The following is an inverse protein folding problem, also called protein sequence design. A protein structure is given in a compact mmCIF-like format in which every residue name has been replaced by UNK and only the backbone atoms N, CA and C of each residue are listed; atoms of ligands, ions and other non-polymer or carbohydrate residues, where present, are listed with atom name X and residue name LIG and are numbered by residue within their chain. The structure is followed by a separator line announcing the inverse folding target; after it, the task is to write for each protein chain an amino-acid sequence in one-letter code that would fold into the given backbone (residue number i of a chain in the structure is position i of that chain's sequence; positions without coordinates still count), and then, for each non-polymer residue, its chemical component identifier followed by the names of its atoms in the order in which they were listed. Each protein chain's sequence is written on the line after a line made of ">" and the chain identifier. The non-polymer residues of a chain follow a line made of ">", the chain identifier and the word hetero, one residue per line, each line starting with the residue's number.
data_IF_116439843170
#
_entry.id   IF_116439843170
#
_cell.length_a   1.000
_cell.length_b   1.000
_cell.length_c   1.000
_cell.angle_alpha   90.00
_cell.angle_beta   90.00
_cell.angle_gamma   90.00
#
_symmetry.space_group_name_H-M   'P 1'
#
loop_
_entity.id
_entity.type
_entity.pdbx_description
1 polymer ?
#
# COMPACT_ATOMS: atom_id res chain seq x y z
N UNK A 1 1.47 -17.99 -9.14
CA UNK A 1 2.41 -18.97 -9.80
C UNK A 1 3.86 -18.29 -9.76
N UNK A 2 4.69 -18.82 -9.17
CA UNK A 2 6.20 -18.73 -8.70
C UNK A 2 7.50 -18.78 -10.12
N UNK A 3 7.09 -17.79 -11.06
CA UNK A 3 8.03 -18.26 -12.14
C UNK A 3 9.18 -17.39 -11.60
N UNK A 4 10.42 -17.60 -12.09
CA UNK A 4 11.52 -16.95 -12.27
C UNK A 4 12.43 -16.66 -13.40
N UNK A 5 12.96 -15.09 -13.23
CA UNK A 5 13.26 -14.57 -14.77
C UNK A 5 14.78 -14.83 -14.21
N UNK A 6 15.08 -15.50 -15.55
CA UNK A 6 16.93 -15.33 -15.58
C UNK A 6 17.30 -15.02 -17.04
N UNK A 7 18.33 -14.34 -17.42
CA UNK A 7 19.20 -14.28 -18.24
C UNK A 7 19.80 -15.27 -18.97
N UNK A 8 19.59 -15.30 -20.64
CA UNK A 8 20.35 -16.22 -21.01
C UNK A 8 22.15 -16.35 -20.93
N UNK A 9 22.97 -17.06 -20.69
CA UNK A 9 23.85 -17.49 -20.52
C UNK A 9 24.53 -16.44 -21.45
N UNK A 10 25.73 -16.00 -21.70
CA UNK A 10 26.41 -15.48 -22.15
C UNK A 10 26.45 -15.14 -23.80
N UNK A 11 25.62 -14.08 -24.33
CA UNK A 11 24.94 -13.03 -25.18
C UNK A 11 24.47 -14.37 -26.39
N UNK A 12 24.43 -15.74 -25.94
CA UNK A 12 23.22 -16.59 -26.67
C UNK A 12 21.98 -16.48 -26.63
N UNK A 13 20.82 -16.19 -27.58
CA UNK A 13 19.39 -16.19 -27.44
C UNK A 13 19.37 -17.60 -27.65
N UNK A 14 18.70 -18.16 -26.52
CA UNK A 14 17.24 -19.30 -26.50
C UNK A 14 15.84 -18.79 -26.37
N UNK A 15 15.50 -18.66 -27.35
CA UNK A 15 14.29 -18.66 -27.42
C UNK A 15 13.16 -20.42 -26.65
N UNK A 16 12.49 -20.01 -25.77
CA UNK A 16 11.99 -21.30 -25.21
C UNK A 16 10.46 -21.39 -25.80
N UNK A 17 9.72 -22.24 -26.17
CA UNK A 17 8.39 -22.46 -26.36
C UNK A 17 8.02 -22.28 -25.16
N UNK A 18 6.28 -21.96 -24.80
CA UNK A 18 5.46 -22.12 -24.03
C UNK A 18 5.36 -23.27 -23.07
N UNK A 19 5.39 -24.36 -23.70
CA UNK A 19 5.65 -25.45 -23.12
C UNK A 19 6.96 -25.86 -22.32
N UNK A 20 7.83 -25.52 -23.11
CA UNK A 20 9.34 -24.81 -22.06
C UNK A 20 9.06 -24.57 -20.89
N UNK A 21 9.24 -22.90 -21.20
CA UNK A 21 9.20 -21.77 -20.27
C UNK A 21 8.05 -22.76 -19.18
N UNK A 22 7.15 -23.15 -19.03
CA UNK A 22 6.16 -23.99 -18.07
C UNK A 22 6.49 -24.82 -17.30
N UNK A 23 7.23 -26.05 -18.34
CA UNK A 23 8.11 -26.95 -17.55
C UNK A 23 8.82 -26.36 -16.61
N UNK A 24 10.15 -25.11 -16.95
CA UNK A 24 11.09 -25.16 -16.15
C UNK A 24 11.21 -23.62 -15.06
N UNK A 25 10.05 -23.07 -15.56
CA UNK A 25 9.06 -21.94 -14.59
C UNK A 25 9.65 -21.16 -14.41
N UNK A 26 9.90 -20.80 -15.73
CA UNK A 26 11.21 -19.53 -15.77
C UNK A 26 11.80 -19.10 -17.12
N UNK A 27 11.91 -18.03 -17.46
CA UNK A 27 13.34 -17.44 -18.39
C UNK A 27 13.19 -16.21 -18.58
N UNK A 28 13.39 -15.35 -19.69
CA UNK A 28 13.75 -13.86 -19.65
C UNK A 28 12.49 -13.37 -20.37
N UNK A 29 13.09 -12.41 -21.01
CA UNK A 29 11.47 -11.52 -21.25
C UNK A 29 10.97 -12.17 -22.61
N UNK A 30 11.68 -12.56 -23.47
CA UNK A 30 11.02 -12.94 -24.50
C UNK A 30 10.16 -14.69 -24.01
N UNK A 31 11.04 -15.14 -23.56
CA UNK A 31 10.24 -16.70 -23.25
C UNK A 31 8.95 -16.19 -21.75
N UNK A 32 8.91 -15.00 -21.46
CA UNK A 32 7.76 -15.37 -20.65
C UNK A 32 6.70 -14.32 -21.13
N UNK A 33 7.28 -13.44 -22.34
CA UNK A 33 6.15 -13.19 -23.53
C UNK A 33 5.73 -13.42 -24.19
N UNK A 34 6.11 -14.78 -24.72
CA UNK A 34 5.78 -15.67 -25.46
C UNK A 34 4.56 -16.49 -24.55
N UNK A 35 4.81 -17.40 -23.88
CA UNK A 35 4.16 -17.75 -22.50
C UNK A 35 3.30 -16.98 -22.08
N UNK A 36 2.77 -16.10 -21.80
CA UNK A 36 2.27 -14.54 -21.55
C UNK A 36 0.84 -14.59 -22.69
N UNK A 37 1.55 -14.39 -24.04
CA UNK A 37 1.08 -14.05 -24.97
C UNK A 37 0.25 -15.35 -25.32
N UNK A 38 0.62 -16.58 -25.10
CA UNK A 38 0.00 -17.71 -25.75
C UNK A 38 -1.13 -17.99 -25.19
N UNK A 39 -1.08 -17.90 -23.61
CA UNK A 39 -2.14 -18.07 -22.44
C UNK A 39 -3.18 -16.86 -22.79
N UNK A 40 -2.86 -16.28 -23.11
CA UNK A 40 -4.05 -14.82 -23.19
C UNK A 40 -4.71 -15.11 -24.75
N UNK A 41 -4.07 -15.14 -25.77
CA UNK A 41 -4.75 -15.84 -27.10
C UNK A 41 -5.58 -16.90 -26.82
N UNK A 42 -4.78 -18.24 -26.32
CA UNK A 42 -5.88 -19.20 -25.88
C UNK A 42 -7.48 -18.76 -24.90
N UNK A 43 -7.31 -17.58 -24.34
CA UNK A 43 -8.87 -17.29 -23.80
C UNK A 43 -9.31 -16.29 -24.87
N UNK A 44 -8.83 -15.84 -25.99
CA UNK A 44 -9.24 -14.95 -27.51
C UNK A 44 -8.59 -13.86 -26.96
N UNK A 45 -8.16 -13.47 -26.31
CA UNK A 45 -7.71 -12.29 -25.93
C UNK A 45 -6.39 -11.87 -27.15
N UNK A 46 -6.50 -11.06 -27.84
CA UNK A 46 -5.58 -10.63 -29.35
C UNK A 46 -4.58 -9.87 -28.26
N UNK A 47 -3.26 -10.24 -29.06
CA UNK A 47 -1.93 -10.12 -28.46
C UNK A 47 -0.96 -9.74 -29.54
N UNK A 48 0.02 -8.77 -29.18
CA UNK A 48 1.34 -8.47 -30.06
C UNK A 48 2.71 -9.03 -28.92
N UNK A 49 3.65 -9.32 -29.34
CA UNK A 49 5.00 -9.15 -28.99
C UNK A 49 5.73 -7.93 -28.97
N UNK A 50 6.09 -7.27 -28.54
CA UNK A 50 6.78 -5.76 -28.64
C UNK A 50 7.77 -6.04 -28.44
N UNK A 51 9.38 -6.27 -29.35
CA UNK A 51 10.59 -6.02 -28.77
C UNK A 51 11.15 -4.80 -28.66
N UNK A 52 11.96 -4.50 -28.13
CA UNK A 52 13.10 -3.09 -27.44
C UNK A 52 14.55 -3.36 -27.86
N UNK A 53 15.08 -2.71 -27.71
CA UNK A 53 16.85 -3.21 -27.69
C UNK A 53 17.08 -3.77 -26.71
N UNK A 54 16.60 -4.05 -25.93
CA UNK A 54 17.17 -4.28 -25.03
C UNK A 54 16.18 -5.34 -23.74
N UNK A 55 14.76 -5.38 -24.28
CA UNK A 55 13.24 -6.03 -23.72
C UNK A 55 12.07 -6.54 -24.96
N UNK A 56 11.97 -7.57 -24.30
CA UNK A 56 10.40 -8.22 -25.14
C UNK A 56 9.22 -7.75 -23.82
N UNK A 57 7.83 -7.60 -24.54
CA UNK A 57 6.68 -7.53 -23.61
C UNK A 57 5.50 -8.13 -24.15
N UNK A 58 4.46 -8.44 -23.67
CA UNK A 58 3.13 -8.57 -24.64
C UNK A 58 2.22 -7.55 -24.56
N UNK A 59 2.08 -7.20 -25.36
CA UNK A 59 0.93 -6.21 -25.49
C UNK A 59 -0.95 -6.72 -25.61
N UNK A 60 -1.53 -6.67 -24.81
CA UNK A 60 -2.88 -7.09 -24.94
C UNK A 60 -3.70 -6.18 -25.84
N UNK A 61 -4.68 -6.58 -27.04
CA UNK A 61 -5.41 -5.04 -27.12
C UNK A 61 -7.10 -6.28 -27.02
N UNK A 62 -7.62 -4.82 -27.30
CA UNK A 62 -8.98 -5.17 -27.34
C UNK A 62 -9.53 -5.54 -25.69
N UNK A 63 -8.76 -5.01 -24.67
CA UNK A 63 -8.88 -5.04 -23.73
C UNK A 63 -10.06 -4.15 -23.35
N UNK A 64 -11.08 -3.88 -22.42
CA UNK A 64 -11.82 -3.02 -22.09
C UNK A 64 -11.28 -2.27 -20.46
N UNK A 65 -10.54 -1.06 -21.29
CA UNK A 65 -9.62 -0.38 -20.05
C UNK A 65 -10.24 0.07 -19.04
N UNK A 66 -11.75 0.52 -19.18
CA UNK A 66 -12.61 0.97 -17.98
C UNK A 66 -12.80 -0.13 -16.62
N UNK A 67 -13.51 -1.58 -17.24
CA UNK A 67 -13.57 -2.75 -16.66
C UNK A 67 -12.35 -3.43 -16.06
N UNK A 68 -10.91 -2.98 -16.68
CA UNK A 68 -9.55 -3.37 -16.08
C UNK A 68 -8.91 -2.78 -14.92
N UNK A 69 -9.77 -1.40 -15.09
CA UNK A 69 -9.30 -0.29 -13.98
C UNK A 69 -10.10 -0.57 -12.83
N UNK A 70 -11.54 -1.17 -12.98
CA UNK A 70 -12.32 -1.36 -11.80
C UNK A 70 -12.16 -2.79 -10.96
N UNK A 71 -11.45 -3.69 -11.78
CA UNK A 71 -10.84 -5.06 -11.55
C UNK A 71 -9.52 -4.90 -10.73
N UNK A 72 -8.88 -3.92 -11.16
CA UNK A 72 -7.31 -3.10 -10.67
C UNK A 72 -7.62 -2.63 -9.24
N UNK A 73 -8.85 -1.91 -9.42
CA UNK A 73 -9.38 -1.30 -8.14
C UNK A 73 -9.92 -1.99 -7.18
N UNK A 74 -10.66 -2.98 -7.68
CA UNK A 74 -11.44 -3.85 -6.68
C UNK A 74 -10.22 -4.39 -5.90
N UNK A 75 -9.45 -4.84 -6.84
CA UNK A 75 -8.06 -5.90 -6.65
C UNK A 75 -7.20 -5.12 -5.57
N UNK A 76 -6.98 -3.81 -5.61
CA UNK A 76 -6.11 -3.29 -4.70
C UNK A 76 -6.87 -2.58 -3.32
N UNK A 77 -8.16 -2.43 -3.37
CA UNK A 77 -9.20 -2.52 -2.56
C UNK A 77 -9.48 -4.08 -1.65
N UNK A 78 -8.72 -4.79 -1.85
CA UNK A 78 -8.92 -6.15 -1.54
C UNK A 78 -8.44 -5.74 0.54
N UNK A 79 -9.82 -5.86 1.29
CA UNK A 79 -9.29 -5.64 2.68
C UNK A 79 -9.32 -4.72 3.38
N UNK A 80 -10.25 -4.05 3.66
CA UNK A 80 -10.29 -2.74 4.88
C UNK A 80 -10.24 -3.78 5.78
N UNK A 81 -8.40 -3.69 6.24
CA UNK A 81 -8.45 -4.43 7.77
C UNK A 81 -8.74 -3.56 8.74
N UNK A 82 -9.36 -3.79 9.22
CA UNK A 82 -10.07 -3.19 10.66
C UNK A 82 -9.30 -3.91 11.83
N UNK A 83 -8.04 -3.31 12.59
CA UNK A 83 -7.19 -3.68 13.49
C UNK A 83 -8.08 -3.14 14.67
N UNK A 84 -9.09 -4.22 15.55
CA UNK A 84 -9.92 -3.99 16.62
C UNK A 84 -8.75 -4.11 17.89
N UNK A 85 -8.59 -2.92 18.48
CA UNK A 85 -7.44 -2.93 19.77
C UNK A 85 -7.88 -2.13 20.64
N UNK A 86 -8.22 -2.80 22.25
CA UNK A 86 -8.36 -2.01 23.14
C UNK A 86 -7.21 -1.75 23.28
N UNK A 87 -6.43 -0.14 23.80
CA UNK A 87 -5.26 0.26 24.67
C UNK A 87 -5.37 1.12 26.00
N UNK A 88 -4.55 1.32 26.74
CA UNK A 88 -4.35 2.25 27.46
C UNK A 88 -3.34 3.28 27.48
N UNK A 89 -3.70 4.64 27.22
CA UNK A 89 -3.17 5.55 27.33
C UNK A 89 -3.11 6.35 28.54
N UNK A 90 -1.75 6.05 29.30
CA UNK A 90 -1.43 6.71 30.77
C UNK A 90 -2.26 8.25 30.74
N UNK A 91 -2.05 9.18 31.72
CA UNK A 91 -1.98 10.21 31.79
C UNK A 91 -0.80 10.91 31.24
N UNK A 92 -0.92 12.43 30.26
CA UNK A 92 0.04 12.64 29.78
C UNK A 92 0.65 11.66 28.72
N UNK A 93 0.23 10.46 27.87
CA UNK A 93 1.01 10.00 27.21
C UNK A 93 0.05 10.21 25.79
N UNK A 94 0.77 9.85 24.77
CA UNK A 94 -0.08 9.45 23.40
C UNK A 94 1.03 8.23 22.79
N UNK A 95 -0.44 7.95 21.99
CA UNK A 95 0.01 6.60 21.25
C UNK A 95 0.43 7.11 19.60
N UNK A 96 0.92 6.68 18.90
CA UNK A 96 0.80 6.88 17.26
C UNK A 96 0.90 5.67 16.87
N UNK A 97 0.09 5.72 15.84
CA UNK A 97 -0.36 4.69 14.72
C UNK A 97 -0.63 5.25 13.46
N UNK A 98 0.62 4.76 12.27
CA UNK A 98 0.64 5.10 11.19
C UNK A 98 2.23 4.48 10.63
N UNK A 99 2.34 5.04 9.53
CA UNK A 99 3.41 4.21 8.42
C UNK A 99 4.58 4.58 8.93
N UNK A 100 5.98 3.91 8.76
CA UNK A 100 7.11 4.18 8.94
C UNK A 100 7.66 4.70 7.41
N UNK A 101 6.85 4.84 6.86
CA UNK A 101 7.24 5.41 5.28
C UNK A 101 7.98 3.68 4.43
N UNK A 102 8.25 2.58 4.60
CA UNK A 102 8.89 1.76 4.12
C UNK A 102 8.54 1.04 3.10
N UNK A 103 6.96 0.73 3.24
CA UNK A 103 6.11 -0.42 1.99
C UNK A 103 5.33 0.55 1.24
N UNK A 104 5.16 1.86 1.02
CA UNK A 104 4.53 2.18 -0.14
C UNK A 104 4.83 3.88 -0.27
N UNK A 105 4.78 3.99 -1.85
CA UNK A 105 4.77 5.40 -2.39
C UNK A 105 3.88 6.01 -2.81
N UNK A 106 2.88 5.66 -2.21
CA UNK A 106 1.60 6.38 -2.34
C UNK A 106 1.53 7.37 -1.23
N UNK A 107 0.34 8.28 -0.95
CA UNK A 107 -0.87 8.91 -0.05
C UNK A 107 -1.68 7.32 0.34
N UNK A 108 -2.18 7.47 1.45
CA UNK A 108 -2.84 6.48 1.88
C UNK A 108 -4.10 7.29 2.99
N UNK A 109 -5.64 6.91 2.97
CA UNK A 109 -6.30 7.43 4.01
C UNK A 109 -6.55 6.48 4.97
N UNK A 110 -6.14 7.38 6.34
CA UNK A 110 -6.67 6.46 7.29
C UNK A 110 -8.02 6.73 7.80
N UNK A 111 -8.80 5.90 7.95
CA UNK A 111 -9.86 5.37 8.56
C UNK A 111 -9.85 4.96 10.69
N UNK A 112 -10.57 5.47 11.16
CA UNK A 112 -10.35 5.19 12.75
C UNK A 112 -11.83 5.76 12.69
N UNK A 113 -12.24 4.75 14.13
CA UNK A 113 -12.95 4.85 15.32
C UNK A 113 -12.75 4.47 16.21
N UNK A 114 -12.96 5.61 17.21
CA UNK A 114 -11.97 5.48 18.78
C UNK A 114 -13.47 5.65 19.59
N UNK A 115 -13.81 5.19 20.78
CA UNK A 115 -14.44 4.97 22.08
C UNK A 115 -13.52 4.85 23.48
N UNK A 116 -13.20 5.62 24.22
CA UNK A 116 -12.32 6.14 25.27
C UNK A 116 -13.35 6.72 26.53
N UNK A 117 -13.15 6.00 27.62
CA UNK A 117 -13.55 6.15 29.12
C UNK A 117 -13.41 7.74 29.05
N UNK A 118 -11.51 8.21 29.07
CA UNK A 118 -11.53 9.56 29.19
C UNK A 118 -11.22 10.39 28.25
N UNK A 119 -11.24 11.65 28.25
CA UNK A 119 -11.57 13.20 27.38
C UNK A 119 -9.99 12.60 26.32
N UNK A 120 -9.95 12.63 25.32
CA UNK A 120 -8.69 12.47 23.87
C UNK A 120 -8.63 13.17 23.30
N UNK A 121 -7.59 13.60 22.87
CA UNK A 121 -7.32 14.47 21.74
C UNK A 121 -6.68 13.09 20.45
N UNK A 122 -7.40 14.09 19.18
CA UNK A 122 -6.67 12.73 18.21
C UNK A 122 -6.04 13.80 17.17
N UNK A 123 -4.87 13.64 16.73
CA UNK A 123 -4.41 14.68 16.15
C UNK A 123 -3.39 13.53 14.51
N UNK A 124 -3.85 14.32 13.73
CA UNK A 124 -3.38 13.43 12.67
C UNK A 124 -2.00 14.34 11.81
N UNK A 125 -1.12 13.25 11.97
CA UNK A 125 0.45 14.32 12.04
C UNK A 125 0.99 13.86 10.35
N UNK A 126 1.47 14.50 10.16
CA UNK A 126 2.32 13.64 8.66
C UNK A 126 3.71 12.77 8.69
N UNK A 127 4.25 12.37 10.10
CA UNK A 127 5.47 11.49 10.19
C UNK A 127 5.51 11.48 12.22
N UNK A 128 5.96 10.29 12.39
CA UNK A 128 5.49 9.66 13.52
C UNK A 128 7.06 10.61 14.96
N UNK A 129 7.66 11.44 14.06
CA UNK A 129 8.39 12.30 14.08
C UNK A 129 7.53 13.66 15.40
N UNK A 130 6.78 13.90 14.75
CA UNK A 130 5.82 14.38 15.54
C UNK A 130 5.74 14.28 16.92
N UNK A 131 5.58 12.97 17.21
CA UNK A 131 5.62 12.10 18.65
C UNK A 131 6.66 12.73 19.39
N UNK A 132 7.69 12.87 18.80
CA UNK A 132 9.11 13.12 19.65
C UNK A 132 9.10 14.30 19.99
N UNK A 133 8.48 15.10 18.92
CA UNK A 133 8.37 16.41 19.23
C UNK A 133 7.18 17.03 20.43
N UNK A 134 6.25 16.34 19.83
CA UNK A 134 4.98 16.71 21.45
C UNK A 134 5.45 16.40 22.88
N UNK A 135 6.28 15.02 22.86
CA UNK A 135 6.39 14.98 23.90
C UNK A 135 7.97 15.61 24.23
N UNK A 136 8.56 16.50 23.82
CA UNK A 136 9.03 17.21 24.43
C UNK A 136 8.62 18.84 24.28
N UNK A 137 7.82 18.72 24.11
CA UNK A 137 7.08 19.99 23.97
C UNK A 137 7.57 21.07 23.10
N UNK A 138 7.75 20.76 22.40
CA UNK A 138 8.28 21.01 20.95
C UNK A 138 7.02 21.47 20.31
N UNK A 139 7.05 22.83 19.16
CA UNK A 139 6.43 22.73 18.02
C UNK A 139 6.47 21.91 16.48
N UNK A 140 5.23 21.36 16.55
CA UNK A 140 4.92 20.36 15.32
C UNK A 140 4.12 20.54 14.54
N UNK A 141 4.16 19.75 13.39
CA UNK A 141 3.29 19.90 12.59
C UNK A 141 1.70 18.75 12.58
N UNK A 142 1.07 19.13 12.29
CA UNK A 142 -0.78 18.43 12.08
C UNK A 142 -1.65 19.00 11.50
N UNK A 143 -2.06 18.29 10.91
CA UNK A 143 -3.33 18.29 9.78
C UNK A 143 -4.74 18.96 10.80
N UNK A 144 -4.70 20.13 10.53
CA UNK A 144 -5.82 20.54 11.31
C UNK A 144 -7.15 20.54 11.46
N UNK A 145 -7.68 20.32 9.95
CA UNK A 145 -8.98 19.70 9.68
C UNK A 145 -9.49 17.92 9.98
N UNK A 146 -8.64 17.50 10.65
CA UNK A 146 -8.83 15.91 10.58
C UNK A 146 -8.29 15.56 12.36
N UNK A 147 -8.12 16.98 13.09
CA UNK A 147 -7.54 16.85 14.51
C UNK A 147 -8.73 17.71 15.04
N UNK A 148 -8.62 16.64 16.46
CA UNK A 148 -10.36 17.16 17.23
C UNK A 148 -9.90 16.95 18.91
N UNK A 149 -10.09 17.60 19.30
CA UNK A 149 -9.47 17.74 20.81
C UNK A 149 -10.82 17.43 22.03
N UNK A 150 -10.38 16.71 23.19
CA UNK A 150 -11.23 16.70 24.18
C UNK A 150 -12.51 15.74 23.77
N UNK A 151 -12.15 14.33 23.00
CA UNK A 151 -13.23 13.71 22.20
C UNK A 151 -13.34 12.70 23.22
N UNK A 152 -14.61 12.21 23.42
CA UNK A 152 -14.43 10.64 23.70
C UNK A 152 -15.00 9.56 22.87
N UNK A 153 -15.89 9.80 21.87
CA UNK A 153 -15.94 9.00 20.85
C UNK A 153 -15.81 9.59 19.00
N UNK A 154 -15.34 9.12 18.31
CA UNK A 154 -15.35 9.82 17.20
C UNK A 154 -14.88 9.00 16.32
N UNK A 155 -15.75 8.76 15.01
CA UNK A 155 -15.09 8.00 13.89
C UNK A 155 -14.66 9.14 12.46
N UNK A 156 -13.62 8.53 11.72
CA UNK A 156 -12.96 9.80 10.78
C UNK A 156 -12.19 8.90 10.09
N UNK A 157 -12.05 9.85 8.85
CA UNK A 157 -10.61 9.71 7.91
C UNK A 157 -10.36 11.15 7.43
N UNK A 158 -9.10 10.66 7.20
CA UNK A 158 -7.69 11.38 6.39
C UNK A 158 -7.10 10.97 5.46
N UNK A 159 -7.02 11.52 4.87
CA UNK A 159 -5.78 11.32 3.11
C UNK A 159 -4.52 12.48 4.10
N UNK A 160 -3.58 11.39 3.82
CA UNK A 160 -2.18 11.26 4.16
C UNK A 160 -1.11 11.08 3.22
N UNK A 161 -0.03 11.68 3.59
CA UNK A 161 1.61 11.14 2.91
C UNK A 161 1.66 9.61 3.59
N UNK A 162 2.64 9.05 2.60
CA UNK A 162 2.78 7.34 3.09
C UNK A 162 3.62 7.42 4.83
N UNK A 163 3.79 8.55 5.66
CA UNK A 163 4.46 8.69 7.06
C UNK A 163 3.87 8.93 7.88
N UNK A 164 2.94 9.37 7.12
CA UNK A 164 1.63 10.24 7.93
C UNK A 164 1.00 8.67 9.35
N UNK A 165 0.46 9.51 10.47
CA UNK A 165 -0.34 9.19 11.18
C UNK A 165 -1.35 9.74 12.15
N UNK A 166 -2.08 9.00 12.76
CA UNK A 166 -3.21 9.53 14.09
C UNK A 166 -1.95 9.26 15.52
N UNK A 167 -2.13 10.43 15.97
CA UNK A 167 -1.47 10.06 17.67
C UNK A 167 -2.90 10.39 18.36
N UNK A 168 -3.23 9.72 19.43
CA UNK A 168 -4.10 9.27 20.34
C UNK A 168 -3.36 10.05 21.84
N UNK A 169 -4.05 11.15 22.14
CA UNK A 169 -3.21 11.77 23.17
C UNK A 169 -3.87 11.73 24.06
N UNK A 170 -3.49 11.32 25.42
CA UNK A 170 -4.84 11.68 26.98
C UNK A 170 -3.49 12.95 27.74
N UNK A 171 -3.99 14.12 27.54
CA UNK A 171 -3.39 14.80 28.38
C UNK A 171 -4.79 15.36 29.53
N UNK A 172 -5.55 14.61 30.36
CA UNK A 172 -5.92 15.06 31.47
C UNK A 172 -4.76 14.12 32.71
N UNK A 173 -4.47 15.60 33.55
CA UNK A 173 -4.20 15.65 34.62
C UNK A 173 -5.06 14.36 35.60
N UNK A 174 -4.73 13.12 35.84
CA UNK A 174 -4.86 12.59 36.69
C UNK A 174 -4.70 13.29 38.38
N UNK A 175 -5.49 13.83 38.36
CA UNK A 175 -5.74 14.74 39.87
C UNK A 175 -5.68 13.71 40.81
N UNK A 176 -4.55 13.11 41.23
CA UNK A 176 -4.46 12.00 42.11
C UNK A 176 -4.45 13.09 43.78
#
# INVERSE_FOLDING_TARGET
>A
ENYNYYSDPRRIEFIQSPSETMKVKGGDCEDLTILLSSLLENLGVKTYIVLTEDHAYCLACDVNIDHLQEEIISTLNKEETWYDETISVGPYAARYYGGDGEHSEYSFEIKYSIDSSDSVDIVVVPSSESLALWSQGESYTHYPACSKDGVYRISGSCLMGRRGGIMIINDNEHSV
#
